data_IF_292333301573
#
_entry.id   IF_292333301573
#
_cell.length_a   1.000
_cell.length_b   1.000
_cell.length_c   1.000
_cell.angle_alpha   90.00
_cell.angle_beta   90.00
_cell.angle_gamma   90.00
#
_symmetry.space_group_name_H-M   'P 1'
#
loop_
_entity.id
_entity.type
_entity.pdbx_description
1 polymer ?
#
# COMPACT_ATOMS: atom_id res chain seq x y z
N UNK A 1 0.82 -10.78 23.09
CA UNK A 1 0.80 -9.89 21.56
C UNK A 1 0.57 -8.44 22.16
N UNK A 2 2.19 -8.65 22.02
CA UNK A 2 2.16 -6.75 22.42
C UNK A 2 1.51 -5.98 21.49
N UNK A 3 1.24 -4.86 21.99
CA UNK A 3 0.53 -3.89 21.40
C UNK A 3 1.60 -2.39 21.15
N UNK A 4 1.79 -2.98 19.38
CA UNK A 4 3.01 -1.65 19.16
C UNK A 4 1.72 -0.88 18.12
N UNK A 5 1.46 -0.11 19.20
CA UNK A 5 1.17 1.52 18.28
C UNK A 5 1.21 2.12 17.47
N UNK A 6 3.06 2.05 16.85
CA UNK A 6 3.67 2.50 15.91
C UNK A 6 3.30 2.28 14.66
N UNK A 7 2.83 0.62 14.46
CA UNK A 7 2.56 0.16 13.10
C UNK A 7 1.09 0.43 13.27
N UNK A 8 0.26 0.79 13.98
CA UNK A 8 -0.89 1.22 13.58
C UNK A 8 -1.49 2.72 12.94
N UNK A 9 -0.36 3.64 12.70
CA UNK A 9 -0.74 4.86 12.06
C UNK A 9 0.79 5.38 11.45
N UNK A 10 0.06 5.37 9.75
CA UNK A 10 1.21 5.42 9.04
C UNK A 10 1.04 6.86 8.86
N UNK A 11 1.89 7.39 7.79
CA UNK A 11 1.63 8.56 7.57
C UNK A 11 1.45 8.36 5.90
N UNK A 12 0.83 9.09 5.15
CA UNK A 12 0.36 8.81 3.73
C UNK A 12 1.68 8.63 2.98
N UNK A 13 2.78 8.78 3.06
CA UNK A 13 3.99 8.34 2.30
C UNK A 13 4.46 7.36 2.53
N UNK A 14 4.61 6.69 3.93
CA UNK A 14 4.83 5.34 4.33
C UNK A 14 4.03 4.40 3.99
N UNK A 15 2.33 4.51 4.44
CA UNK A 15 1.48 3.77 3.83
C UNK A 15 1.51 3.48 2.49
N UNK A 16 1.92 4.73 0.96
CA UNK A 16 1.89 4.26 0.17
C UNK A 16 3.45 3.75 -0.50
N UNK A 17 4.44 3.77 0.55
CA UNK A 17 5.50 2.80 0.23
C UNK A 17 5.20 1.31 0.45
N UNK A 18 4.18 1.51 1.57
CA UNK A 18 3.94 -0.49 2.15
C UNK A 18 2.99 -1.34 1.22
N UNK A 19 2.57 -0.55 0.68
CA UNK A 19 1.47 -0.99 -0.92
C UNK A 19 1.93 -0.78 -2.24
N UNK A 20 3.09 -0.26 -2.39
CA UNK A 20 3.96 -0.05 -3.41
C UNK A 20 2.93 0.72 -4.28
N UNK A 21 2.13 1.92 -4.20
CA UNK A 21 1.36 2.81 -5.06
C UNK A 21 1.81 4.32 -4.45
N UNK A 22 1.14 5.50 -5.59
CA UNK A 22 1.78 6.90 -5.11
C UNK A 22 0.62 7.61 -3.70
N UNK A 23 1.85 7.99 -3.31
CA UNK A 23 1.01 9.33 -2.19
C UNK A 23 -0.18 10.11 -2.62
N UNK A 24 0.33 10.13 -3.61
CA UNK A 24 -1.03 11.16 -4.50
C UNK A 24 -2.58 9.82 -4.79
N UNK A 25 -2.38 8.97 -4.97
CA UNK A 25 -3.74 7.87 -5.04
C UNK A 25 -3.95 8.19 -3.44
N UNK A 26 -3.01 7.35 -2.63
CA UNK A 26 -3.43 7.62 -0.96
C UNK A 26 -3.86 8.92 -0.30
N UNK A 27 -3.68 9.79 -0.97
CA UNK A 27 -4.71 11.47 -0.59
C UNK A 27 -5.75 11.20 -0.99
N UNK A 28 -5.84 10.62 -2.27
CA UNK A 28 -7.32 10.62 -3.34
C UNK A 28 -8.12 9.82 -2.62
N UNK A 29 -7.65 8.84 -1.54
CA UNK A 29 -8.60 7.49 -0.73
C UNK A 29 -8.86 8.18 0.69
N UNK A 30 -7.85 9.18 0.88
CA UNK A 30 -8.39 9.98 1.99
C UNK A 30 -9.66 10.73 1.82
N UNK A 31 -9.33 11.56 0.50
CA UNK A 31 -10.08 12.57 0.74
C UNK A 31 -11.49 12.12 -0.38
N UNK A 32 -11.91 10.88 -0.82
CA UNK A 32 -12.71 10.39 -0.81
C UNK A 32 -13.77 9.78 0.30
N UNK A 33 -13.08 9.70 1.09
CA UNK A 33 -13.52 9.16 2.90
C UNK A 33 -12.90 7.59 2.84
N UNK A 34 -12.49 6.85 2.00
CA UNK A 34 -12.74 5.52 1.80
C UNK A 34 -11.29 4.85 2.68
N UNK A 35 -10.48 5.55 3.52
CA UNK A 35 -9.24 5.13 4.35
C UNK A 35 -9.59 6.27 5.30
N UNK A 36 -9.37 6.07 6.38
CA UNK A 36 -9.68 7.20 7.69
C UNK A 36 -8.10 7.85 8.04
N UNK A 37 -8.06 8.72 8.38
CA UNK A 37 -7.19 9.74 8.70
C UNK A 37 -7.40 10.25 10.18
N UNK A 38 -6.33 9.77 10.97
CA UNK A 38 -6.62 10.91 12.53
C UNK A 38 -5.00 11.38 12.71
N UNK A 39 -5.03 12.85 13.00
CA UNK A 39 -3.98 13.83 13.94
C UNK A 39 -3.01 13.57 12.61
N UNK A 40 -3.54 13.45 11.00
CA UNK A 40 -2.64 13.42 9.79
C UNK A 40 -2.04 12.17 9.62
N UNK A 41 -2.05 10.97 10.57
CA UNK A 41 -1.78 9.81 9.86
C UNK A 41 -3.12 8.69 9.20
N UNK A 42 -2.19 7.72 8.47
CA UNK A 42 -3.57 6.69 7.96
C UNK A 42 -3.67 6.12 9.05
N UNK A 43 -4.62 5.23 9.53
CA UNK A 43 -4.98 4.49 10.34
C UNK A 43 -5.07 3.04 9.33
N UNK A 44 -4.36 2.39 9.71
CA UNK A 44 -3.48 1.25 8.89
C UNK A 44 -4.26 -0.17 9.22
N UNK A 45 -4.86 -0.28 9.75
CA UNK A 45 -5.68 -1.20 10.12
C UNK A 45 -6.75 -1.41 9.70
N UNK A 46 -7.70 0.20 9.43
CA UNK A 46 -8.37 -0.01 8.61
C UNK A 46 -8.41 0.38 7.14
N UNK A 47 -7.61 1.13 6.61
CA UNK A 47 -6.73 1.13 5.53
C UNK A 47 -6.42 -0.09 4.50
N UNK A 48 -5.55 -1.04 5.38
CA UNK A 48 -5.22 -2.36 5.02
C UNK A 48 -6.29 -3.26 4.57
N UNK A 49 -7.25 -3.23 5.91
CA UNK A 49 -8.45 -3.91 5.35
C UNK A 49 -9.26 -3.60 4.06
N UNK A 50 -9.33 -2.15 3.68
CA UNK A 50 -10.13 -1.83 2.52
C UNK A 50 -9.09 -1.73 1.46
N UNK A 51 -8.00 -1.73 1.19
CA UNK A 51 -7.21 -2.34 0.21
C UNK A 51 -6.90 -3.74 -0.54
N UNK A 52 -6.97 -4.71 1.11
CA UNK A 52 -7.56 -5.50 0.51
C UNK A 52 -8.91 -6.02 -0.12
N UNK A 53 -9.86 -5.67 0.47
CA UNK A 53 -11.17 -5.65 -0.10
C UNK A 53 -11.19 -5.47 -1.10
N UNK A 54 -10.28 -4.31 -1.74
CA UNK A 54 -10.99 -3.53 -2.83
C UNK A 54 -9.65 -4.59 -3.54
N UNK A 55 -9.00 -5.03 -3.55
CA UNK A 55 -8.06 -5.48 -3.97
C UNK A 55 -7.03 -4.42 -4.99
N UNK A 56 -6.49 -3.65 -3.88
CA UNK A 56 -5.66 -1.91 -4.44
C UNK A 56 -4.55 -2.62 -3.81
N UNK A 57 -3.21 -2.42 -4.93
CA UNK A 57 -2.07 -2.87 -4.97
C UNK A 57 -2.33 -4.28 -4.75
N UNK A 58 -3.06 -5.54 -4.44
CA UNK A 58 -3.19 -6.36 -4.38
C UNK A 58 -3.16 -7.18 -5.93
N UNK A 59 -3.66 -6.58 -6.86
CA UNK A 59 -4.39 -6.92 -8.32
C UNK A 59 -3.51 -5.71 -9.25
N UNK A 60 -2.24 -5.68 -9.90
CA UNK A 60 -2.21 -5.75 -11.27
C UNK A 60 -1.28 -6.41 -11.69
N UNK A 61 -1.56 -7.83 -11.22
CA UNK A 61 -0.91 -9.31 -11.86
C UNK A 61 -1.48 -8.69 -13.76
N UNK A 62 -0.58 -8.06 -14.96
CA UNK A 62 -1.29 -8.10 -16.33
C UNK A 62 -2.01 -9.22 -16.46
N UNK A 63 -2.99 -9.59 -16.94
CA UNK A 63 -3.52 -11.07 -17.20
C UNK A 63 -2.54 -11.16 -18.63
N UNK A 64 -1.90 -9.83 -19.52
CA UNK A 64 -0.90 -10.03 -20.25
C UNK A 64 0.36 -11.07 -20.02
N UNK A 65 0.46 -11.98 -20.46
CA UNK A 65 2.29 -12.93 -19.61
C UNK A 65 3.36 -12.44 -19.51
N UNK A 66 3.14 -11.11 -20.76
CA UNK A 66 4.51 -10.18 -20.87
C UNK A 66 4.47 -9.24 -20.01
N UNK A 67 3.70 -8.33 -19.44
CA UNK A 67 3.35 -7.74 -18.68
C UNK A 67 3.42 -8.49 -17.22
N UNK A 68 3.25 -9.22 -16.92
CA UNK A 68 2.99 -10.29 -16.03
C UNK A 68 4.89 -11.02 -15.26
N UNK A 69 5.32 -10.66 -16.65
CA UNK A 69 6.47 -10.77 -16.04
C UNK A 69 7.71 -9.73 -16.07
N UNK A 70 7.25 -8.76 -16.51
CA UNK A 70 7.99 -7.36 -16.02
C UNK A 70 7.15 -7.08 -14.80
N UNK A 71 6.07 -7.27 -15.08
CA UNK A 71 5.57 -6.62 -13.13
C UNK A 71 6.75 -7.95 -12.16
N UNK A 72 6.87 -9.33 -12.28
CA UNK A 72 7.44 -9.58 -11.09
C UNK A 72 9.06 -9.43 -11.04
N UNK A 73 9.72 -9.11 -12.46
CA UNK A 73 11.14 -8.35 -12.00
C UNK A 73 10.82 -7.47 -11.98
N UNK A 74 10.43 -6.37 -11.72
CA UNK A 74 10.22 -5.23 -10.95
C UNK A 74 9.61 -5.36 -9.86
N UNK A 75 8.86 -6.35 -9.04
CA UNK A 75 8.58 -7.23 -7.55
C UNK A 75 10.02 -7.55 -6.99
N UNK A 76 11.30 -7.91 -7.49
CA UNK A 76 11.93 -8.29 -7.27
C UNK A 76 13.16 -7.64 -7.12
N UNK A 77 13.43 -7.00 -8.56
CA UNK A 77 14.43 -5.35 -7.85
C UNK A 77 13.82 -4.71 -7.14
N UNK A 78 12.38 -4.47 -6.64
CA UNK A 78 12.87 -3.76 -5.38
C UNK A 78 12.65 -4.28 -4.33
N UNK A 79 12.62 -5.57 -3.82
CA UNK A 79 13.32 -6.64 -2.88
C UNK A 79 14.43 -6.16 -2.91
N UNK A 80 15.44 -6.49 -3.59
CA UNK A 80 16.79 -6.61 -3.84
C UNK A 80 17.51 -4.83 -3.38
N UNK A 81 16.54 -4.12 -3.64
CA UNK A 81 16.92 -2.49 -3.46
C UNK A 81 16.73 -2.05 -1.77
N UNK A 82 15.54 -2.37 -1.42
CA UNK A 82 14.83 -2.17 -0.23
C UNK A 82 15.91 -3.07 1.07
N UNK A 83 16.95 -4.15 0.45
CA UNK A 83 17.78 -4.86 1.78
C UNK A 83 16.74 -5.88 2.29
N UNK A 84 16.66 -7.00 1.50
CA UNK A 84 15.70 -8.38 2.35
C UNK A 84 16.60 -9.04 3.40
#
# INVERSE_FOLDING_TARGET
>A
MEYAPENEFLNQTQFAKRWGISRQYVSKLVRRGHIPKLGGLVDTVYADAFMKRNGIGVLNIPLDPVRREQYFKRVEKRRELTGG
#
